data_IF_742662666066
#
_entry.id   IF_742662666066
#
_cell.length_a   1.000
_cell.length_b   1.000
_cell.length_c   1.000
_cell.angle_alpha   90.00
_cell.angle_beta   90.00
_cell.angle_gamma   90.00
#
_symmetry.space_group_name_H-M   'P 1'
#
loop_
_entity.id
_entity.type
_entity.pdbx_description
1 polymer ?
#
# COMPACT_ATOMS: atom_id res chain seq x y z
N UNK A 1 -9.44 4.20 -9.53
CA UNK A 1 -8.58 3.19 -9.61
C UNK A 1 -7.75 2.92 -10.02
N UNK A 2 -6.54 4.50 -10.50
CA UNK A 2 -5.37 4.06 -10.90
C UNK A 2 -4.69 4.73 -9.76
N UNK A 3 -5.01 5.22 -8.59
CA UNK A 3 -4.32 5.62 -7.35
C UNK A 3 -3.65 4.27 -6.76
N UNK A 4 -4.81 3.55 -6.40
CA UNK A 4 -4.63 2.60 -5.86
C UNK A 4 -3.24 1.20 -6.67
N UNK A 5 -3.01 1.31 -7.41
CA UNK A 5 -2.24 0.90 -8.63
C UNK A 5 -0.82 1.56 -8.10
N UNK A 6 -0.59 2.91 -7.95
CA UNK A 6 0.53 3.73 -7.52
C UNK A 6 0.90 3.55 -5.91
N UNK A 7 0.08 3.15 -5.62
CA UNK A 7 0.28 4.02 -4.06
C UNK A 7 0.64 2.25 -3.46
N UNK A 8 0.36 1.22 -4.05
CA UNK A 8 0.57 -0.40 -3.76
C UNK A 8 2.38 -0.83 -3.50
N UNK A 9 2.51 -1.23 -2.49
CA UNK A 9 4.08 -0.96 -1.68
C UNK A 9 4.52 0.03 -1.04
N UNK A 10 3.91 1.27 -1.95
CA UNK A 10 4.40 2.57 -1.55
C UNK A 10 4.35 3.50 -0.39
N UNK A 11 4.84 4.17 0.15
CA UNK A 11 4.49 5.23 1.11
C UNK A 11 2.47 5.63 0.77
N UNK A 12 1.49 5.70 1.31
CA UNK A 12 0.86 5.78 1.61
C UNK A 12 0.46 7.73 1.33
N UNK A 13 0.59 8.30 0.55
CA UNK A 13 0.42 9.73 0.65
C UNK A 13 -1.43 10.43 0.28
N UNK A 14 -1.80 9.79 1.60
CA UNK A 14 -3.74 10.47 1.00
C UNK A 14 -3.74 11.59 0.65
N UNK A 15 -2.98 12.69 0.75
CA UNK A 15 -3.61 14.21 0.00
C UNK A 15 -3.33 13.79 -1.19
N UNK A 16 -2.23 13.13 -2.00
CA UNK A 16 -1.96 13.07 -3.74
C UNK A 16 -3.31 11.54 -3.81
N UNK A 17 -3.88 10.93 -3.47
CA UNK A 17 -4.55 10.23 -3.74
C UNK A 17 -6.11 11.04 -3.33
N UNK A 18 -5.88 11.73 -2.71
CA UNK A 18 -7.51 12.34 -2.89
C UNK A 18 -7.56 13.70 -3.75
N UNK A 19 -6.50 14.03 -4.20
CA UNK A 19 -6.00 14.71 -5.29
C UNK A 19 -6.90 14.56 -6.80
N UNK A 20 -6.28 13.31 -7.31
CA UNK A 20 -6.40 12.29 -8.12
C UNK A 20 -7.71 11.90 -8.20
N UNK A 21 -8.38 11.81 -7.36
CA UNK A 21 -9.27 11.44 -7.09
C UNK A 21 -10.72 12.27 -6.97
N UNK A 22 -10.53 13.46 -6.78
CA UNK A 22 -11.13 14.35 -6.70
C UNK A 22 -11.83 14.45 -5.32
N UNK A 23 -11.72 14.06 -4.37
CA UNK A 23 -12.21 13.56 -3.11
C UNK A 23 -11.54 13.75 -1.61
N UNK A 24 -11.94 14.27 -0.53
CA UNK A 24 -11.53 14.75 0.65
C UNK A 24 -10.54 13.77 0.97
N UNK A 25 -9.50 13.92 1.49
CA UNK A 25 -8.68 12.94 2.43
C UNK A 25 -8.96 12.35 3.82
N UNK A 26 -9.90 12.63 4.30
CA UNK A 26 -10.49 12.06 5.15
C UNK A 26 -11.25 10.80 4.94
N UNK A 27 -11.54 10.95 3.55
CA UNK A 27 -12.70 10.18 2.97
C UNK A 27 -11.47 9.20 2.19
N UNK A 28 -10.96 9.76 1.84
CA UNK A 28 -9.48 8.71 1.15
C UNK A 28 -9.25 7.73 2.22
N UNK A 29 -8.43 8.04 3.81
CA UNK A 29 -8.37 7.62 4.79
C UNK A 29 -9.41 6.76 5.28
N UNK A 30 -10.65 7.03 5.30
CA UNK A 30 -11.80 5.76 5.75
C UNK A 30 -11.84 4.74 4.75
N UNK A 31 -11.53 5.07 3.51
CA UNK A 31 -11.30 3.99 2.56
C UNK A 31 -10.21 2.72 2.61
N UNK A 32 -9.10 3.28 2.95
CA UNK A 32 -8.60 2.29 3.62
C UNK A 32 -8.64 1.60 4.77
N UNK A 33 -9.40 2.64 5.51
CA UNK A 33 -9.35 1.78 6.72
C UNK A 33 -10.19 0.75 6.63
N UNK A 34 -11.09 0.77 5.71
CA UNK A 34 -12.47 -0.27 4.92
C UNK A 34 -11.58 -1.28 4.63
N UNK A 35 -11.04 -1.17 3.65
CA UNK A 35 -9.81 -2.14 3.34
C UNK A 35 -9.05 -3.00 4.25
N UNK A 36 -8.45 -2.43 5.49
CA UNK A 36 -7.89 -2.83 6.51
C UNK A 36 -8.87 -3.59 7.32
N UNK A 37 -10.09 -3.61 7.50
CA UNK A 37 -10.72 -3.63 8.49
C UNK A 37 -11.86 -5.18 7.52
N UNK A 38 -11.68 -5.43 6.56
CA UNK A 38 -12.37 -6.19 5.50
C UNK A 38 -11.00 -7.38 5.05
N UNK A 39 -9.99 -7.32 5.84
CA UNK A 39 -8.65 -8.21 5.16
C UNK A 39 -8.42 -8.25 3.91
N UNK A 40 -8.85 -6.93 2.95
CA UNK A 40 -8.32 -6.89 1.84
C UNK A 40 -7.11 -5.68 1.99
N UNK A 41 -6.83 -5.33 2.45
CA UNK A 41 -5.21 -4.32 2.80
C UNK A 41 -4.79 -4.18 4.04
N UNK A 42 -3.41 -4.56 4.13
CA UNK A 42 -2.64 -4.01 5.46
C UNK A 42 -2.13 -2.80 5.32
N UNK A 43 -1.65 -2.50 6.64
CA UNK A 43 -0.36 -1.09 6.73
C UNK A 43 0.52 -1.53 7.23
N UNK A 44 1.66 -1.39 6.67
CA UNK A 44 2.70 -1.68 7.21
C UNK A 44 3.55 -0.55 7.77
N UNK A 45 3.52 -0.35 9.06
CA UNK A 45 4.06 0.79 9.92
C UNK A 45 5.41 0.35 9.86
N UNK A 46 6.05 1.51 10.23
CA UNK A 46 7.86 1.24 10.33
C UNK A 46 8.02 1.09 11.57
N UNK A 47 9.08 -0.04 11.87
CA UNK A 47 9.58 0.21 13.19
C UNK A 47 9.73 1.27 14.16
N UNK A 48 9.72 1.15 15.49
CA UNK A 48 10.50 2.56 15.80
C UNK A 48 11.15 1.74 17.26
N UNK A 49 12.20 1.62 17.89
CA UNK A 49 12.46 0.94 19.09
C UNK A 49 12.30 1.87 20.34
N UNK A 50 11.79 3.06 20.05
CA UNK A 50 11.67 4.31 21.13
C UNK A 50 10.81 5.30 20.56
N UNK A 51 9.46 5.50 21.52
CA UNK A 51 8.21 6.37 21.40
C UNK A 51 7.35 5.89 19.97
N UNK A 52 6.34 5.82 21.07
CA UNK A 52 5.15 5.53 20.15
C UNK A 52 4.65 6.43 19.17
N UNK A 53 4.78 7.86 19.66
CA UNK A 53 4.64 8.95 19.21
C UNK A 53 4.82 9.20 18.15
N UNK A 54 6.15 9.11 17.29
CA UNK A 54 6.75 9.18 15.93
C UNK A 54 6.25 8.06 14.93
N UNK A 55 5.85 6.77 15.67
CA UNK A 55 5.40 5.64 14.80
C UNK A 55 4.14 6.12 14.22
N UNK A 56 3.20 6.70 15.30
CA UNK A 56 1.98 7.50 14.84
C UNK A 56 1.66 8.15 13.38
N UNK A 57 2.91 9.23 13.59
CA UNK A 57 3.13 9.89 12.73
C UNK A 57 3.65 9.85 11.62
N UNK A 58 4.71 8.45 11.54
CA UNK A 58 5.41 8.39 10.13
C UNK A 58 4.07 7.40 9.33
N UNK A 59 4.65 8.05 7.34
CA UNK A 59 3.58 6.84 6.83
C UNK A 59 3.94 5.69 6.91
N UNK A 60 2.80 5.04 6.31
CA UNK A 60 3.03 3.88 6.22
C UNK A 60 2.99 3.34 4.89
N UNK A 61 4.00 1.86 5.00
CA UNK A 61 3.07 1.38 3.92
C UNK A 61 2.13 0.96 3.00
N UNK A 62 1.20 0.53 2.15
CA UNK A 62 0.03 -0.43 2.01
C UNK A 62 0.24 -1.77 1.24
N UNK A 63 -0.63 -2.47 1.80
CA UNK A 63 -0.31 -3.63 0.67
C UNK A 63 -1.50 -4.43 0.32
N UNK A 64 -2.15 -4.81 -0.27
CA UNK A 64 -3.03 -6.02 -0.51
C UNK A 64 -2.84 -7.25 0.29
N UNK A 65 -4.11 -7.42 0.04
CA UNK A 65 -3.94 -9.42 0.53
C UNK A 65 -3.43 -10.63 -0.28
N UNK A 66 -2.99 -10.03 -1.26
CA UNK A 66 -2.23 -10.95 -2.42
C UNK A 66 -1.77 -10.48 -3.21
N UNK A 67 -0.40 -11.08 -3.74
CA UNK A 67 0.49 -10.77 -4.54
C UNK A 67 0.55 -10.56 -5.61
N UNK A 68 -1.25 -11.36 -6.43
CA UNK A 68 -1.71 -11.90 -7.63
C UNK A 68 -1.92 -10.66 -8.24
N UNK A 69 -3.20 -10.81 -6.94
CA UNK A 69 -4.22 -9.58 -7.17
C UNK A 69 -3.45 -8.07 -7.19
N UNK A 70 -2.49 -7.87 -6.51
CA UNK A 70 -1.94 -6.85 -6.62
C UNK A 70 -1.15 -6.32 -7.73
N UNK A 71 -0.52 -7.66 -8.22
CA UNK A 71 -0.22 -7.88 -10.05
C UNK A 71 -0.65 -7.39 -10.78
N UNK A 72 -2.18 -7.98 -10.72
CA UNK A 72 -2.80 -7.83 -12.07
C UNK A 72 -3.32 -6.62 -11.84
N UNK A 73 -3.78 -5.73 -10.76
CA UNK A 73 -4.27 -4.56 -10.93
C UNK A 73 -3.13 -3.83 -11.61
N UNK A 74 -1.79 -3.38 -11.12
CA UNK A 74 -0.69 -3.00 -11.26
C UNK A 74 -0.61 -3.45 -12.88
N UNK A 75 -1.10 -3.97 -13.60
CA UNK A 75 -0.76 -4.71 -15.26
C UNK A 75 0.60 -5.06 -15.20
N UNK A 76 1.08 -6.27 -13.97
CA UNK A 76 2.23 -6.50 -14.13
C UNK A 76 2.37 -7.75 -14.30
N UNK A 77 3.10 -8.61 -14.65
CA UNK A 77 3.71 -10.31 -15.20
C UNK A 77 4.72 -10.11 -15.11
N UNK A 78 4.98 -10.94 -14.03
CA UNK A 78 6.16 -11.49 -13.56
C UNK A 78 6.32 -12.84 -14.44
N UNK A 79 7.43 -13.13 -15.42
CA UNK A 79 8.05 -14.09 -16.06
C UNK A 79 8.87 -14.85 -15.44
N UNK A 80 9.82 -14.01 -15.01
CA UNK A 80 11.14 -14.27 -14.32
C UNK A 80 11.57 -13.40 -13.00
N UNK A 81 12.12 -14.19 -11.87
CA UNK A 81 12.35 -13.09 -10.83
C UNK A 81 13.47 -12.29 -11.21
N UNK A 82 13.24 -11.51 -11.80
CA UNK A 82 14.46 -10.59 -12.35
C UNK A 82 14.10 -9.26 -12.07
N UNK A 83 14.91 -7.81 -11.80
CA UNK A 83 14.69 -6.70 -12.02
C UNK A 83 13.59 -6.06 -11.15
N UNK A 84 13.45 -4.81 -10.80
CA UNK A 84 12.70 -4.05 -9.80
C UNK A 84 11.37 -4.28 -9.43
N UNK A 85 10.78 -5.04 -10.31
CA UNK A 85 8.92 -5.34 -10.21
C UNK A 85 9.19 -6.75 -9.64
N UNK A 86 9.88 -7.79 -9.85
CA UNK A 86 10.38 -8.81 -9.35
C UNK A 86 10.46 -8.59 -7.91
N UNK A 87 11.71 -7.85 -7.91
CA UNK A 87 11.80 -7.51 -5.86
C UNK A 87 10.68 -6.71 -5.63
N UNK A 88 9.78 -6.01 -6.16
CA UNK A 88 8.36 -5.35 -5.25
C UNK A 88 7.80 -6.69 -4.94
N UNK A 89 7.13 -7.68 -5.75
CA UNK A 89 6.23 -8.90 -5.57
C UNK A 89 6.96 -9.26 -4.72
N UNK A 90 8.40 -9.67 -4.67
CA UNK A 90 8.35 -10.42 -3.41
C UNK A 90 8.92 -9.69 -2.07
N UNK A 91 9.01 -8.13 -2.20
CA UNK A 91 9.02 -7.52 -1.04
C UNK A 91 7.94 -7.93 -0.28
N UNK A 92 6.21 -7.72 -1.20
CA UNK A 92 5.00 -8.25 -0.71
C UNK A 92 4.81 -9.17 -0.37
N UNK A 93 5.14 -10.57 -0.85
CA UNK A 93 5.35 -11.92 -0.62
C UNK A 93 6.04 -12.21 0.66
N UNK A 94 6.87 -11.34 0.82
CA UNK A 94 8.08 -11.49 2.07
C UNK A 94 7.07 -11.14 3.81
N UNK A 95 6.17 -9.78 3.19
CA UNK A 95 5.39 -9.22 4.03
C UNK A 95 3.96 -9.97 4.55
N UNK A 96 3.43 -10.92 3.57
CA UNK A 96 2.28 -11.98 3.86
C UNK A 96 3.05 -12.91 4.69
#
# INVERSE_FOLDING_TARGET
MGSLRFSHGELVNYSNIARDCHIDSKTVKEYYQILEDTLVGYHLHPYFKRSKRVALHATPKFYLFDVGVANYIKKVSISDLKGEEAGRSLEHFVFL
#
